data_IF_353688472647
#
_entry.id   IF_353688472647
#
_cell.length_a   1.000
_cell.length_b   1.000
_cell.length_c   1.000
_cell.angle_alpha   90.00
_cell.angle_beta   90.00
_cell.angle_gamma   90.00
#
_symmetry.space_group_name_H-M   'P 1'
#
loop_
_entity.id
_entity.type
_entity.pdbx_description
1 polymer ?
#
# COMPACT_ATOMS: atom_id res chain seq x y z
N UNK A 1 -2.50 -11.72 -14.73
CA UNK A 1 -2.95 -11.25 -13.41
C UNK A 1 -3.01 -12.26 -12.31
N UNK A 2 -2.37 -11.77 -11.03
CA UNK A 2 -2.68 -12.90 -10.42
C UNK A 2 -3.29 -12.09 -9.15
N UNK A 3 -3.76 -13.63 -8.48
CA UNK A 3 -4.84 -13.58 -7.41
C UNK A 3 -3.85 -13.27 -6.09
N UNK A 4 -4.46 -12.78 -5.31
CA UNK A 4 -3.25 -11.65 -4.12
C UNK A 4 -2.93 -14.11 -3.32
N UNK A 5 -1.75 -14.14 -2.94
CA UNK A 5 -1.26 -14.95 -1.65
C UNK A 5 -1.66 -14.17 -0.59
N UNK A 6 -2.37 -14.42 0.49
CA UNK A 6 -2.47 -13.71 1.92
C UNK A 6 -1.89 -14.61 2.85
N UNK A 7 -0.59 -13.92 3.51
CA UNK A 7 -0.16 -14.36 4.62
C UNK A 7 -0.81 -13.58 6.04
N UNK A 8 -0.83 -14.48 6.89
CA UNK A 8 -1.41 -13.67 8.44
C UNK A 8 -0.63 -14.38 9.00
N UNK A 9 0.07 -13.21 10.23
CA UNK A 9 0.75 -13.20 11.23
C UNK A 9 0.16 -11.89 12.26
N UNK A 10 0.47 -12.11 13.28
CA UNK A 10 0.49 -11.46 14.24
C UNK A 10 2.20 -11.00 15.19
N UNK A 11 2.05 -10.10 15.99
CA UNK A 11 2.95 -9.53 16.97
C UNK A 11 2.58 -9.38 18.17
N UNK A 12 2.67 -10.48 19.38
CA UNK A 12 2.19 -10.02 20.60
C UNK A 12 2.51 -8.85 21.59
N UNK A 13 1.78 -8.84 22.31
CA UNK A 13 1.47 -7.52 23.03
C UNK A 13 2.84 -7.35 24.08
N UNK A 14 3.36 -6.26 24.53
CA UNK A 14 4.35 -5.91 24.90
C UNK A 14 5.70 -5.96 24.05
N UNK A 15 5.84 -5.71 22.85
CA UNK A 15 6.68 -5.80 22.13
C UNK A 15 7.72 -3.84 21.90
N UNK A 16 8.78 -4.09 21.89
CA UNK A 16 9.96 -3.31 21.52
C UNK A 16 9.98 -3.05 20.06
N UNK A 17 10.67 -1.89 19.95
CA UNK A 17 10.91 -1.48 18.69
C UNK A 17 11.80 -2.35 17.85
N UNK A 18 12.33 -3.20 17.93
CA UNK A 18 13.33 -4.18 17.74
C UNK A 18 11.57 -5.13 17.07
N UNK A 19 11.50 -6.07 17.84
CA UNK A 19 10.57 -6.73 17.48
C UNK A 19 9.54 -6.35 16.63
N UNK A 20 9.14 -5.14 16.69
CA UNK A 20 8.16 -4.37 15.59
C UNK A 20 8.94 -4.13 14.04
N UNK A 21 10.09 -3.92 14.05
CA UNK A 21 10.93 -3.83 12.66
C UNK A 21 11.05 -4.77 12.63
N UNK A 22 11.53 -6.21 13.22
CA UNK A 22 11.18 -7.41 12.59
C UNK A 22 10.67 -8.09 12.00
N UNK A 23 9.31 -7.78 13.01
CA UNK A 23 7.97 -8.47 11.84
C UNK A 23 7.13 -7.61 10.77
N UNK A 24 7.89 -6.66 10.70
CA UNK A 24 7.64 -5.71 9.51
C UNK A 24 8.40 -6.28 8.73
N UNK A 25 9.51 -6.82 8.93
CA UNK A 25 10.56 -7.09 7.99
C UNK A 25 10.37 -8.72 7.54
N UNK A 26 9.47 -9.64 8.01
CA UNK A 26 9.63 -10.42 8.03
C UNK A 26 7.86 -10.32 7.09
N UNK A 27 6.86 -9.28 7.13
CA UNK A 27 5.83 -9.41 7.05
C UNK A 27 5.92 -8.52 5.37
N UNK A 28 6.96 -7.90 5.28
CA UNK A 28 7.47 -7.49 4.00
C UNK A 28 7.86 -8.52 2.90
N UNK A 29 8.87 -9.63 3.46
CA UNK A 29 9.27 -11.26 3.30
C UNK A 29 7.90 -11.51 2.00
N UNK A 30 6.97 -11.83 3.15
CA UNK A 30 5.61 -12.69 3.31
C UNK A 30 5.12 -11.77 2.18
N UNK A 31 5.00 -10.53 1.73
CA UNK A 31 4.03 -9.71 1.07
C UNK A 31 4.92 -10.61 -0.32
N UNK A 32 6.04 -10.45 -0.65
CA UNK A 32 6.61 -10.99 -1.87
C UNK A 32 7.63 -9.90 -2.33
N UNK A 33 8.08 -9.36 -1.08
CA UNK A 33 9.52 -8.72 -0.88
C UNK A 33 10.72 -9.38 -0.75
N UNK A 34 12.04 -9.20 -1.53
CA UNK A 34 13.17 -9.41 -1.15
C UNK A 34 13.52 -9.13 0.39
N UNK A 35 15.05 -9.62 0.95
CA UNK A 35 15.20 -8.77 1.57
C UNK A 35 15.65 -7.43 1.88
N UNK A 36 15.39 -6.38 2.65
CA UNK A 36 15.64 -4.68 2.45
C UNK A 36 17.30 -4.86 1.93
N UNK A 37 17.44 -3.81 0.51
CA UNK A 37 18.45 -3.02 0.01
C UNK A 37 19.30 -2.56 0.85
N UNK A 38 18.95 -2.23 2.19
CA UNK A 38 19.40 -1.40 3.10
C UNK A 38 18.67 -1.41 4.69
N UNK A 39 19.52 -1.12 5.63
CA UNK A 39 18.97 -1.30 6.62
C UNK A 39 19.78 -0.90 7.76
N UNK A 40 19.62 0.50 8.45
CA UNK A 40 20.29 1.31 9.34
C UNK A 40 19.48 2.05 10.23
N UNK A 41 20.21 2.28 11.17
CA UNK A 41 19.74 3.37 12.11
C UNK A 41 20.29 4.66 12.15
N UNK A 42 19.18 5.39 12.06
CA UNK A 42 19.55 6.84 11.67
C UNK A 42 19.02 7.69 12.94
N UNK A 43 19.86 8.54 14.55
CA UNK A 43 19.24 8.65 15.25
C UNK A 43 18.63 7.08 16.60
N UNK A 44 17.78 7.13 16.60
CA UNK A 44 17.16 6.43 17.39
C UNK A 44 16.00 5.54 16.34
N UNK A 45 16.18 5.75 14.77
CA UNK A 45 14.74 5.75 14.25
C UNK A 45 15.48 4.64 13.56
N UNK A 46 14.83 2.84 13.20
CA UNK A 46 14.83 2.34 12.56
C UNK A 46 14.71 2.14 10.64
N UNK A 47 15.58 1.88 9.75
CA UNK A 47 15.07 2.38 8.67
C UNK A 47 15.41 0.89 7.80
N UNK A 48 14.16 0.42 6.93
CA UNK A 48 14.10 -0.91 5.91
C UNK A 48 13.78 0.31 4.56
N UNK A 49 14.19 -0.33 3.68
CA UNK A 49 14.53 -0.12 2.38
C UNK A 49 14.17 -1.31 1.39
N UNK A 50 13.43 -1.19 0.48
CA UNK A 50 12.99 -2.40 -0.60
C UNK A 50 13.04 -1.40 -1.77
N UNK A 51 13.72 -2.54 -2.45
CA UNK A 51 13.44 -2.32 -4.07
C UNK A 51 12.29 -2.98 -4.81
N UNK A 52 11.24 -2.30 -5.74
CA UNK A 52 10.44 -3.21 -7.19
C UNK A 52 11.12 -2.74 -8.29
N UNK A 53 11.28 -3.41 -9.02
CA UNK A 53 11.88 -3.04 -10.25
C UNK A 53 10.54 -3.68 -11.13
N UNK A 54 9.96 -2.69 -12.15
CA UNK A 54 8.52 -2.34 -13.05
C UNK A 54 9.66 -3.05 -14.12
N UNK A 55 10.49 -2.88 -14.87
CA UNK A 55 11.32 -2.57 -15.99
C UNK A 55 12.83 -2.59 -15.83
N UNK A 56 13.61 -3.51 -15.67
CA UNK A 56 15.45 -3.13 -15.69
C UNK A 56 15.67 -2.80 -16.56
N UNK A 57 14.98 -2.31 -18.08
CA UNK A 57 15.75 -1.47 -18.94
C UNK A 57 15.69 -0.03 -18.93
N UNK A 58 15.15 0.59 -18.34
CA UNK A 58 14.58 1.45 -17.89
C UNK A 58 15.49 2.43 -16.82
N UNK A 59 15.78 3.80 -16.97
CA UNK A 59 16.00 4.63 -16.00
C UNK A 59 15.07 4.98 -14.93
N UNK A 60 13.80 5.15 -14.70
CA UNK A 60 12.99 5.14 -13.83
C UNK A 60 12.39 3.78 -13.43
N UNK A 61 13.12 2.20 -13.74
CA UNK A 61 11.95 0.94 -14.07
C UNK A 61 12.23 0.76 -13.10
N UNK A 62 12.76 1.08 -11.54
CA UNK A 62 12.77 0.66 -10.36
C UNK A 62 12.02 1.60 -9.42
N UNK A 63 11.50 1.31 -8.14
CA UNK A 63 11.36 2.32 -7.15
C UNK A 63 11.75 1.58 -5.90
N UNK A 64 11.72 2.19 -4.82
CA UNK A 64 12.35 2.03 -3.54
C UNK A 64 11.53 2.51 -2.52
N UNK A 65 11.20 2.00 -1.58
CA UNK A 65 10.09 2.00 -0.46
C UNK A 65 10.91 1.74 0.58
N UNK A 66 11.01 3.68 1.47
CA UNK A 66 11.78 3.56 2.52
C UNK A 66 10.73 3.59 3.42
N UNK A 67 10.85 2.52 4.85
CA UNK A 67 10.02 2.52 6.02
C UNK A 67 10.89 2.85 7.07
N UNK A 68 10.67 4.17 7.77
CA UNK A 68 10.95 4.43 9.14
C UNK A 68 9.86 4.43 10.36
N UNK A 69 10.92 3.33 11.40
CA UNK A 69 9.47 3.44 12.86
C UNK A 69 10.72 3.89 13.48
N UNK A 70 10.00 5.16 14.62
CA UNK A 70 10.37 5.44 15.63
C UNK A 70 10.40 4.65 16.89
N UNK A 71 11.30 5.40 18.48
CA UNK A 71 10.95 4.56 19.36
C UNK A 71 9.42 4.64 19.74
N UNK A 72 8.48 5.71 18.91
CA UNK A 72 7.16 5.97 19.77
C UNK A 72 6.36 5.18 18.84
N UNK A 73 6.96 4.25 18.14
CA UNK A 73 6.33 3.12 17.53
C UNK A 73 5.19 3.88 16.33
N UNK A 74 6.19 4.73 16.00
CA UNK A 74 5.09 5.58 14.87
C UNK A 74 6.02 4.98 12.99
N UNK A 75 5.16 4.95 12.32
CA UNK A 75 5.78 4.03 11.23
C UNK A 75 5.39 5.23 9.82
N UNK A 76 6.53 5.64 9.07
CA UNK A 76 6.66 6.25 7.83
C UNK A 76 7.14 5.63 7.27
N UNK A 77 6.66 6.16 5.65
CA UNK A 77 6.91 5.74 4.36
C UNK A 77 7.24 6.35 3.21
N UNK A 78 8.33 6.72 2.65
CA UNK A 78 8.59 7.42 1.33
C UNK A 78 9.25 6.32 0.31
N UNK A 79 8.86 7.04 -0.89
CA UNK A 79 9.45 6.39 -2.03
C UNK A 79 10.06 7.10 -2.87
N UNK A 80 10.90 6.50 -3.62
CA UNK A 80 12.27 7.37 -4.10
C UNK A 80 12.58 6.11 -5.80
N UNK A 81 13.62 7.02 -6.71
CA UNK A 81 13.50 6.68 -7.72
C UNK A 81 14.80 5.81 -7.71
N UNK A 82 15.55 6.16 -7.35
CA UNK A 82 16.95 5.47 -6.66
C UNK A 82 16.89 5.13 -5.38
N UNK A 83 18.21 4.57 -4.81
CA UNK A 83 18.81 4.37 -3.45
C UNK A 83 20.22 4.23 -3.36
N UNK A 84 20.93 5.01 -2.71
CA UNK A 84 22.96 4.63 -2.30
C UNK A 84 22.82 4.27 -0.73
N UNK A 85 23.01 2.86 -0.62
CA UNK A 85 22.89 1.95 0.60
C UNK A 85 24.28 2.56 1.29
N UNK A 86 25.21 3.01 0.32
CA UNK A 86 26.51 3.59 1.55
C UNK A 86 26.29 4.90 1.91
N UNK A 87 25.23 5.66 1.49
CA UNK A 87 25.41 6.92 1.98
C UNK A 87 23.86 7.22 2.83
N UNK A 88 23.13 6.04 3.00
CA UNK A 88 21.67 6.02 3.33
C UNK A 88 20.85 7.08 2.85
N UNK A 89 20.96 7.43 1.57
CA UNK A 89 20.49 8.61 0.44
C UNK A 89 20.08 7.88 -0.69
N UNK A 90 18.49 8.74 -1.08
CA UNK A 90 17.70 8.53 -1.84
C UNK A 90 16.89 9.72 -3.07
N UNK A 91 17.06 9.52 -4.00
CA UNK A 91 16.86 10.55 -5.22
C UNK A 91 15.19 10.61 -5.47
N UNK A 92 14.72 11.68 -5.73
CA UNK A 92 13.31 12.24 -6.32
C UNK A 92 12.13 11.46 -5.50
N UNK A 93 12.99 11.51 -4.25
CA UNK A 93 11.88 10.94 -3.00
C UNK A 93 10.70 11.85 -2.63
N UNK A 94 9.34 11.69 -2.72
CA UNK A 94 8.50 11.69 -2.58
C UNK A 94 8.58 12.86 -1.26
N UNK A 95 7.56 13.33 -0.23
CA UNK A 95 7.46 13.62 1.00
C UNK A 95 7.15 12.61 1.70
N UNK A 96 8.21 12.31 3.00
CA UNK A 96 7.70 11.48 3.78
C UNK A 96 6.34 11.36 4.31
N UNK A 97 5.12 10.38 4.52
CA UNK A 97 4.07 10.30 5.53
C UNK A 97 4.30 9.17 6.27
N UNK A 98 3.60 9.85 7.66
CA UNK A 98 3.72 9.03 8.55
C UNK A 98 2.62 9.32 9.11
N UNK A 99 1.64 8.09 9.94
CA UNK A 99 0.32 8.32 10.49
C UNK A 99 0.91 8.37 12.21
N UNK A 100 -0.28 9.74 12.35
CA UNK A 100 0.28 10.25 13.83
C UNK A 100 0.23 9.46 15.17
N UNK A 101 -0.41 8.74 14.62
CA UNK A 101 -0.43 7.55 15.91
C UNK A 101 0.24 6.33 16.27
N UNK A 102 1.15 6.86 17.08
CA UNK A 102 2.01 4.85 16.84
C UNK A 102 1.06 3.65 17.62
N UNK A 103 1.47 2.90 17.41
CA UNK A 103 1.19 1.67 17.62
C UNK A 103 1.34 1.26 19.53
N UNK A 104 0.14 1.00 19.95
CA UNK A 104 0.56 0.52 21.99
C UNK A 104 1.08 -0.86 21.60
N UNK A 105 2.36 -1.07 22.21
CA UNK A 105 2.97 -1.99 22.57
C UNK A 105 2.15 -2.88 23.60
N UNK A 106 1.20 -2.51 24.42
CA UNK A 106 0.53 -3.52 25.10
C UNK A 106 -0.34 -4.14 24.79
N UNK A 107 -0.62 -3.93 23.59
CA UNK A 107 -1.77 -4.53 22.83
C UNK A 107 -1.09 -5.02 21.44
N UNK A 108 -1.80 -6.47 20.93
CA UNK A 108 -1.57 -7.09 19.91
C UNK A 108 -1.10 -6.50 18.33
N UNK A 109 -0.12 -6.87 17.66
CA UNK A 109 -0.50 -6.25 16.53
C UNK A 109 -1.11 -7.56 15.21
N UNK A 110 -2.08 -6.90 14.86
CA UNK A 110 -2.38 -8.15 13.50
C UNK A 110 -1.75 -7.63 12.33
N UNK A 111 -0.90 -8.42 11.50
CA UNK A 111 -0.21 -8.26 10.47
C UNK A 111 -0.73 -9.18 9.22
N UNK A 112 -1.35 -8.68 8.23
CA UNK A 112 -1.55 -9.21 6.96
C UNK A 112 -0.61 -8.95 5.76
N UNK A 113 -0.30 -10.23 5.23
CA UNK A 113 0.58 -9.91 3.75
C UNK A 113 0.28 -9.88 2.65
N UNK A 114 0.07 -9.44 1.53
CA UNK A 114 -0.54 -9.69 0.52
C UNK A 114 0.33 -9.36 -1.03
N UNK A 115 0.40 -10.19 -1.42
CA UNK A 115 1.49 -10.22 -2.79
C UNK A 115 0.45 -10.58 -4.05
N UNK A 116 0.25 -9.39 -4.55
CA UNK A 116 -0.42 -9.69 -5.98
C UNK A 116 0.71 -9.83 -7.44
N UNK A 117 1.32 -10.13 -7.02
CA UNK A 117 2.65 -10.19 -8.24
C UNK A 117 3.34 -9.42 -8.06
N UNK A 118 3.40 -8.89 -9.52
CA UNK A 118 4.08 -7.54 -10.21
C UNK A 118 3.19 -6.05 -9.48
N UNK A 119 2.00 -6.39 -9.54
CA UNK A 119 0.89 -5.70 -9.58
C UNK A 119 1.38 -4.84 -7.86
N UNK A 120 1.39 -5.03 -7.00
CA UNK A 120 1.32 -5.05 -5.63
C UNK A 120 1.86 -5.72 -4.77
N UNK A 121 2.47 -5.17 -3.60
CA UNK A 121 3.07 -5.79 -2.42
C UNK A 121 3.06 -5.25 -1.33
N UNK A 122 1.71 -5.84 -0.21
CA UNK A 122 1.25 -4.78 1.01
C UNK A 122 1.19 -5.94 2.29
N UNK A 123 1.62 -4.22 2.85
CA UNK A 123 1.64 -5.02 4.25
C UNK A 123 0.90 -4.39 5.25
N UNK A 124 -0.04 -4.92 5.68
CA UNK A 124 -1.46 -4.18 6.59
C UNK A 124 -1.09 -4.72 8.06
N UNK A 125 -1.09 -3.59 8.58
CA UNK A 125 -0.79 -3.43 10.66
C UNK A 125 -1.96 -3.16 10.49
N UNK A 126 -2.34 -3.96 11.54
CA UNK A 126 -3.88 -3.29 12.63
C UNK A 126 -3.74 -3.74 13.66
N UNK A 127 -4.41 -2.25 15.04
CA UNK A 127 -4.59 -2.74 16.14
C UNK A 127 -5.84 -2.12 16.52
N UNK A 128 -6.76 -2.79 16.82
CA UNK A 128 -8.48 -1.77 16.93
C UNK A 128 -8.47 -1.23 15.97
N UNK A 129 -8.67 0.45 16.11
CA UNK A 129 -9.11 0.92 15.00
C UNK A 129 -7.51 1.88 14.21
N UNK A 130 -6.29 1.57 14.73
CA UNK A 130 -5.58 1.98 14.12
C UNK A 130 -5.23 0.79 13.11
N UNK A 131 -4.56 1.75 11.73
CA UNK A 131 -4.70 1.19 10.68
C UNK A 131 -3.83 1.43 9.80
N UNK A 132 -2.33 0.41 9.35
CA UNK A 132 -1.81 0.94 8.20
C UNK A 132 -1.87 0.13 6.86
N UNK A 133 -1.70 0.88 5.86
CA UNK A 133 -1.24 0.18 4.57
C UNK A 133 0.05 0.09 4.49
N UNK A 134 1.10 -0.05 4.20
CA UNK A 134 2.58 0.13 3.69
C UNK A 134 2.30 -0.90 2.71
N UNK A 135 3.59 -0.37 1.57
CA UNK A 135 4.14 -1.52 0.31
C UNK A 135 4.02 -0.10 -1.06
N UNK A 136 4.13 -1.17 -2.05
CA UNK A 136 4.35 -0.44 -3.57
C UNK A 136 3.03 -0.88 -4.23
N UNK A 137 2.79 -0.27 -4.63
CA UNK A 137 1.48 -0.45 -6.13
C UNK A 137 1.84 0.12 -7.47
N UNK A 138 2.30 -0.82 -8.48
CA UNK A 138 2.59 -0.93 -10.10
C UNK A 138 0.88 -0.95 -10.33
N UNK A 139 0.31 -0.07 -10.95
CA UNK A 139 -0.55 -0.45 -11.15
C UNK A 139 -1.29 -0.96 -12.63
N UNK A 140 -1.57 -2.61 -12.92
CA UNK A 140 -1.86 -3.19 -14.20
C UNK A 140 -1.51 -2.09 -15.94
N UNK A 141 -2.41 -1.06 -15.51
CA UNK A 141 -3.17 -0.55 -16.78
C UNK A 141 -2.31 0.86 -16.49
N UNK A 142 -1.24 0.92 -17.16
CA UNK A 142 -0.60 2.11 -17.53
C UNK A 142 -0.53 3.01 -18.37
N UNK A 143 -1.03 4.12 -18.90
CA UNK A 143 -0.91 4.68 -20.29
C UNK A 143 0.07 4.56 -21.23
N UNK A 144 -0.15 4.04 -22.60
CA UNK A 144 1.25 4.12 -23.28
C UNK A 144 2.21 4.81 -23.25
N UNK A 145 2.01 5.90 -22.92
CA UNK A 145 2.53 7.42 -23.33
C UNK A 145 3.44 7.46 -21.74
N UNK A 146 2.89 6.80 -20.49
CA UNK A 146 4.18 6.87 -19.82
C UNK A 146 5.44 6.25 -19.60
N UNK A 147 6.25 6.96 -20.64
CA UNK A 147 8.13 5.98 -20.81
C UNK A 147 8.38 6.28 -19.23
N UNK A 148 9.02 5.03 -18.99
CA UNK A 148 10.05 4.58 -17.76
C UNK A 148 11.18 5.09 -17.62
N UNK A 149 11.40 5.42 -19.19
CA UNK A 149 12.83 6.49 -19.42
C UNK A 149 12.86 8.09 -18.46
N UNK A 150 11.43 8.19 -18.91
CA UNK A 150 11.17 9.61 -18.32
C UNK A 150 10.64 9.97 -17.00
N UNK A 151 10.03 9.12 -16.67
CA UNK A 151 9.09 8.56 -14.92
C UNK A 151 9.25 7.65 -14.34
N UNK A 152 9.02 7.39 -13.36
CA UNK A 152 8.47 6.50 -12.16
C UNK A 152 7.14 5.83 -12.34
N UNK A 153 6.73 5.25 -12.11
CA UNK A 153 5.59 4.32 -12.19
C UNK A 153 5.55 3.67 -10.88
N UNK A 154 5.27 4.08 -9.53
CA UNK A 154 5.13 3.11 -8.53
C UNK A 154 4.20 3.84 -7.73
N UNK A 155 3.28 3.52 -6.49
CA UNK A 155 2.41 4.05 -5.54
C UNK A 155 2.32 3.38 -3.90
N UNK A 156 2.57 4.48 -3.64
CA UNK A 156 2.31 4.18 -1.88
C UNK A 156 1.05 4.69 -1.47
N UNK A 157 0.36 4.28 -0.45
CA UNK A 157 -0.76 4.75 0.01
C UNK A 157 -0.27 6.03 1.24
N UNK A 158 -1.52 7.15 1.04
CA UNK A 158 -1.16 7.69 2.06
C UNK A 158 -2.86 7.82 2.79
N UNK A 159 -2.75 8.50 4.14
CA UNK A 159 -3.75 8.53 4.75
C UNK A 159 -4.59 6.87 5.28
N UNK A 160 -5.40 7.10 6.14
CA UNK A 160 -6.04 5.75 6.69
C UNK A 160 -7.64 5.55 5.93
N UNK A 161 -7.95 6.40 4.94
CA UNK A 161 -9.04 6.24 4.03
C UNK A 161 -8.94 5.41 2.79
N UNK A 162 -6.86 5.19 2.48
CA UNK A 162 -6.36 4.86 1.30
C UNK A 162 -7.14 5.30 -0.23
N UNK A 163 -7.97 6.87 -0.10
CA UNK A 163 -8.15 7.55 -1.17
C UNK A 163 -6.94 8.70 -1.83
N UNK A 164 -5.61 8.49 -0.98
CA UNK A 164 -4.89 9.50 -1.51
C UNK A 164 -4.03 8.20 -1.99
N UNK A 165 -2.80 8.62 -2.64
CA UNK A 165 -1.67 7.85 -3.19
C UNK A 165 -0.76 8.23 -3.45
N UNK A 166 0.58 8.55 -3.36
CA UNK A 166 2.00 9.41 -3.58
C UNK A 166 2.92 8.36 -4.45
N UNK A 167 3.10 9.03 -5.41
CA UNK A 167 4.34 8.82 -6.57
C UNK A 167 6.01 9.29 -6.09
N UNK A 168 7.11 8.92 -6.95
CA UNK A 168 7.82 9.67 -6.29
C UNK A 168 7.66 11.22 -7.06
N UNK A 169 8.54 12.06 -6.63
CA UNK A 169 8.48 13.07 -7.37
C UNK A 169 9.00 13.59 -8.95
N UNK A 170 9.69 12.08 -9.69
CA UNK A 170 9.49 11.88 -11.23
C UNK A 170 8.52 11.04 -11.38
N UNK A 171 7.26 12.42 -11.99
CA UNK A 171 5.78 12.08 -11.92
C UNK A 171 5.76 13.06 -13.47
N UNK A 172 4.70 12.50 -14.46
CA UNK A 172 4.25 13.78 -15.40
C UNK A 172 3.67 14.58 -15.22
N UNK A 173 2.77 14.60 -13.97
CA UNK A 173 1.72 15.75 -13.87
C UNK A 173 2.18 16.54 -12.77
N UNK A 174 3.55 16.53 -12.44
CA UNK A 174 3.87 17.11 -11.13
C UNK A 174 3.16 17.58 -9.83
N UNK A 175 2.21 16.47 -9.47
CA UNK A 175 1.94 16.78 -8.38
C UNK A 175 2.30 15.48 -7.20
N UNK A 176 1.94 15.90 -6.22
CA UNK A 176 2.82 14.65 -5.00
C UNK A 176 1.52 13.99 -5.06
N UNK A 177 0.18 13.74 -4.66
CA UNK A 177 -0.83 12.77 -4.64
C UNK A 177 -1.57 12.45 -5.50
N UNK A 178 -1.94 11.47 -6.05
CA UNK A 178 -3.21 10.87 -6.62
C UNK A 178 -4.45 10.42 -5.68
N UNK A 179 -5.25 11.15 -6.07
CA UNK A 179 -6.91 10.67 -5.31
C UNK A 179 -7.07 9.31 -6.44
N UNK A 180 -7.51 8.48 -5.56
CA UNK A 180 -8.10 7.14 -5.47
C UNK A 180 -9.69 7.14 -5.61
N UNK A 181 -10.29 6.19 -6.60
CA UNK A 181 -12.03 5.63 -6.78
C UNK A 181 -12.04 4.89 -5.52
N UNK A 182 -12.25 5.35 -3.87
CA UNK A 182 -12.13 4.91 -2.94
C UNK A 182 -12.59 6.11 -1.87
N UNK A 183 -13.19 5.41 -0.72
CA UNK A 183 -14.13 6.72 0.39
C UNK A 183 -15.55 7.31 -0.70
N UNK A 184 -16.21 6.22 -1.40
CA UNK A 184 -17.27 6.96 -2.18
C UNK A 184 -18.25 6.47 -1.47
N UNK A 185 -19.41 7.39 -0.72
CA UNK A 185 -19.96 7.41 0.20
C UNK A 185 -21.48 6.72 -0.42
N UNK A 186 -21.60 6.41 -2.27
CA UNK A 186 -22.75 6.51 -1.89
C UNK A 186 -22.36 4.68 -2.47
N UNK A 187 -21.68 3.88 -1.71
CA UNK A 187 -21.05 2.56 -1.63
C UNK A 187 -20.88 2.24 -0.35
N UNK A 188 -22.00 2.76 0.44
CA UNK A 188 -22.12 2.52 1.92
C UNK A 188 -22.53 0.87 2.25
N UNK A 189 -23.99 0.62 1.44
CA UNK A 189 -24.94 -0.35 2.06
C UNK A 189 -25.23 -1.29 1.24
N UNK A 190 -25.26 -2.95 1.86
CA UNK A 190 -25.64 -3.79 0.57
C UNK A 190 -26.94 -2.91 -0.04
N UNK A 191 -26.77 -3.51 -1.43
CA UNK A 191 -28.04 -3.89 -2.30
C UNK A 191 -29.00 -3.98 -2.01
N UNK A 192 -30.15 -3.44 -1.88
CA UNK A 192 -31.37 -3.93 -0.97
C UNK A 192 -32.37 -4.81 -1.93
N UNK A 193 -31.75 -5.15 -3.16
CA UNK A 193 -32.83 -6.14 -3.83
C UNK A 193 -32.22 -7.47 -3.51
N UNK A 194 -30.55 -7.10 -3.56
CA UNK A 194 -30.20 -8.58 -3.37
C UNK A 194 -29.15 -9.36 -2.41
N UNK A 195 -29.57 -8.11 -0.69
CA UNK A 195 -28.08 -8.05 -0.09
C UNK A 195 -27.31 -8.77 0.22
N UNK A 196 -26.28 -8.43 -1.28
CA UNK A 196 -25.01 -8.68 -1.58
C UNK A 196 -24.41 -7.38 -1.54
N UNK A 197 -23.15 -7.39 -1.34
CA UNK A 197 -22.03 -5.86 -1.23
C UNK A 197 -21.93 -5.59 -2.67
N UNK A 198 -21.87 -4.64 -3.34
CA UNK A 198 -21.66 -4.37 -4.68
C UNK A 198 -20.14 -3.91 -4.61
N UNK A 199 -19.43 -4.31 -5.67
CA UNK A 199 -18.12 -4.27 -5.89
C UNK A 199 -18.04 -3.22 -7.02
N UNK A 200 -16.52 -2.64 -7.22
CA UNK A 200 -16.17 -1.79 -8.93
C UNK A 200 -14.79 -2.19 -8.94
N UNK A 201 -14.75 -3.15 -10.18
CA UNK A 201 -13.32 -3.91 -10.14
C UNK A 201 -12.52 -3.30 -10.93
N UNK A 202 -10.88 -2.54 -10.16
CA UNK A 202 -10.44 -1.88 -10.36
C UNK A 202 -10.04 -0.55 -10.51
N UNK A 203 -9.45 0.34 -9.21
CA UNK A 203 -9.13 1.23 -9.09
C UNK A 203 -8.31 2.63 -9.93
N UNK A 204 -9.33 3.28 -9.84
CA UNK A 204 -8.70 4.16 -11.08
C UNK A 204 -8.06 5.80 -9.95
N UNK A 205 -7.07 5.69 -10.74
CA UNK A 205 -5.88 6.69 -9.91
C UNK A 205 -6.39 8.51 -10.99
N UNK A 206 -6.49 9.43 -10.04
CA UNK A 206 -6.76 10.65 -10.82
C UNK A 206 -5.88 11.76 -10.33
N UNK A 207 -4.99 12.46 -11.03
CA UNK A 207 -3.79 13.10 -10.55
C UNK A 207 -5.01 14.63 -9.93
N UNK A 208 -4.03 15.11 -9.43
CA UNK A 208 -4.48 16.04 -8.38
C UNK A 208 -4.32 17.70 -8.95
N UNK A 209 -3.47 17.50 -9.58
CA UNK A 209 -3.61 18.37 -11.02
C UNK A 209 -4.85 18.76 -11.79
N UNK A 210 -5.47 18.04 -11.54
CA UNK A 210 -6.87 17.96 -12.56
C UNK A 210 -6.38 17.75 -14.12
N UNK A 211 -5.75 17.26 -13.98
CA UNK A 211 -5.19 16.09 -15.73
C UNK A 211 -5.71 15.16 -16.18
N UNK A 212 -7.06 14.48 -15.47
CA UNK A 212 -7.62 13.20 -15.62
C UNK A 212 -7.13 11.89 -14.87
N UNK A 213 -6.60 10.73 -15.23
CA UNK A 213 -6.70 9.79 -15.07
C UNK A 213 -5.13 9.47 -15.71
N UNK A 214 -4.25 9.32 -14.26
CA UNK A 214 -3.22 8.63 -14.68
C UNK A 214 -2.82 7.37 -14.47
N UNK A 215 -3.89 6.08 -14.02
CA UNK A 215 -3.53 4.75 -14.35
C UNK A 215 -4.99 4.16 -14.06
N UNK A 216 -5.21 2.65 -14.31
CA UNK A 216 -6.13 1.66 -13.15
C UNK A 216 -5.06 0.56 -12.78
N UNK A 217 -5.54 -0.48 -11.70
CA UNK A 217 -5.04 -1.45 -11.33
C UNK A 217 -6.16 -2.43 -12.38
N UNK A 218 -5.33 -3.33 -12.41
CA UNK A 218 -6.29 -4.73 -12.29
C UNK A 218 -7.40 -4.58 -11.83
N UNK A 219 -8.39 -5.63 -12.20
CA UNK A 219 -9.66 -6.26 -12.02
C UNK A 219 -9.37 -6.92 -9.87
N UNK A 220 -8.24 -6.95 -9.79
CA UNK A 220 -8.32 -7.81 -8.29
C UNK A 220 -8.05 -7.04 -7.30
N UNK A 221 -8.04 -5.68 -7.60
CA UNK A 221 -8.22 -4.35 -6.52
C UNK A 221 -9.48 -3.71 -7.13
N UNK A 222 -10.41 -3.60 -5.90
CA UNK A 222 -12.07 -3.48 -5.91
C UNK A 222 -12.29 -2.17 -4.72
N UNK A 223 -12.74 -1.37 -5.77
CA UNK A 223 -13.51 -0.56 -4.85
C UNK A 223 -15.23 -1.25 -3.96
N UNK A 224 -15.41 -1.80 -3.11
CA UNK A 224 -16.82 -2.03 -2.65
C UNK A 224 -17.46 -1.41 -1.64
N UNK A 225 -18.87 -2.17 -1.16
CA UNK A 225 -19.76 -1.76 -0.13
C UNK A 225 -19.34 -2.21 0.61
N UNK A 226 -18.52 -2.27 1.77
CA UNK A 226 -17.80 -2.47 3.00
C UNK A 226 -17.96 -1.60 4.42
N UNK A 227 -19.46 -0.81 4.43
CA UNK A 227 -19.53 -0.37 5.52
C UNK A 227 -20.02 -1.08 6.77
N UNK A 228 -19.93 -1.61 7.59
CA UNK A 228 -20.11 -2.71 8.29
C UNK A 228 -19.58 -3.80 8.75
N UNK A 229 -18.37 -4.01 7.91
CA UNK A 229 -17.93 -5.30 7.70
C UNK A 229 -16.51 -5.18 8.38
N UNK A 230 -15.92 -6.71 9.06
CA UNK A 230 -14.94 -6.00 9.80
C UNK A 230 -13.67 -5.98 8.77
N UNK A 231 -12.50 -5.42 9.13
CA UNK A 231 -11.65 -5.59 8.43
C UNK A 231 -11.00 -7.29 8.44
N UNK A 232 -10.51 -7.74 6.86
CA UNK A 232 -10.48 -8.79 6.43
C UNK A 232 -11.22 -9.76 6.73
N UNK A 233 -12.61 -9.58 6.74
CA UNK A 233 -13.58 -10.65 6.35
C UNK A 233 -13.91 -10.36 4.65
N UNK A 234 -14.46 -11.69 4.01
CA UNK A 234 -14.42 -12.10 3.24
C UNK A 234 -15.83 -11.55 2.67
N UNK A 235 -16.36 -11.01 1.67
CA UNK A 235 -16.77 -10.71 0.45
C UNK A 235 -16.86 -11.30 -0.90
N UNK A 236 -18.45 -11.55 -1.38
CA UNK A 236 -18.52 -12.80 -2.47
C UNK A 236 -19.08 -11.68 -3.39
N UNK A 237 -18.66 -11.67 -4.52
CA UNK A 237 -19.25 -11.14 -5.95
C UNK A 237 -18.87 -11.86 -7.24
N UNK A 238 -20.18 -12.05 -7.54
CA UNK A 238 -19.80 -12.50 -9.01
C UNK A 238 -19.17 -13.82 -9.06
N UNK A 239 -19.12 -14.85 -7.74
CA UNK A 239 -18.21 -16.24 -7.86
C UNK A 239 -17.02 -16.21 -7.45
N UNK A 240 -15.99 -14.77 -7.40
CA UNK A 240 -14.94 -14.43 -6.72
C UNK A 240 -15.22 -14.15 -5.09
N UNK A 241 -14.32 -14.57 -4.49
CA UNK A 241 -13.82 -13.97 -2.87
C UNK A 241 -12.78 -12.23 -2.64
N UNK A 242 -13.10 -12.08 -2.42
CA UNK A 242 -12.85 -10.32 -1.67
C UNK A 242 -12.44 -10.09 -0.54
N UNK A 243 -11.35 -9.89 0.27
CA UNK A 243 -10.30 -9.73 1.35
C UNK A 243 -10.98 -8.37 1.48
N UNK A 244 -11.62 -7.44 2.42
CA UNK A 244 -11.70 -6.26 2.99
C UNK A 244 -10.63 -6.41 3.67
N UNK A 245 -9.82 -5.24 3.11
CA UNK A 245 -8.88 -3.91 3.62
C UNK A 245 -8.96 -3.45 4.69
N UNK A 246 -9.45 -2.00 3.59
CA UNK A 246 -10.15 -1.03 4.29
C UNK A 246 -11.56 -1.00 4.47
N UNK A 247 -12.08 -1.29 5.63
CA UNK A 247 -13.68 -1.41 5.62
C UNK A 247 -14.21 0.13 5.94
N UNK A 248 -15.05 0.09 5.26
CA UNK A 248 -16.16 1.61 4.64
C UNK A 248 -17.03 1.66 3.37
N UNK A 249 -17.43 3.09 3.33
CA UNK A 249 -18.23 3.24 2.20
C UNK A 249 -17.22 3.48 1.04
N UNK A 250 -17.00 2.39 0.01
CA UNK A 250 -16.37 2.48 -0.90
C UNK A 250 -14.51 2.20 -0.86
N UNK A 251 -15.00 1.24 0.13
CA UNK A 251 -13.68 0.61 0.82
C UNK A 251 -12.91 -0.47 -0.07
N UNK A 252 -11.04 -0.53 0.55
CA UNK A 252 -10.83 -1.44 -0.66
C UNK A 252 -10.75 -2.91 -0.30
N UNK A 253 -11.11 -3.47 -1.10
CA UNK A 253 -10.90 -5.17 -0.67
C UNK A 253 -9.71 -5.85 -2.01
N UNK A 254 -9.67 -6.86 -1.76
CA UNK A 254 -8.71 -7.75 -2.52
C UNK A 254 -9.23 -8.93 -2.98
N UNK A 255 -9.12 -9.64 -4.54
CA UNK A 255 -9.79 -10.57 -4.67
C UNK A 255 -8.24 -11.60 -4.30
N UNK A 256 -8.57 -12.84 -3.48
CA UNK A 256 -7.58 -13.99 -2.84
C UNK A 256 -8.22 -15.59 -3.23
N UNK A 257 -9.34 -15.69 -3.96
CA UNK A 257 -9.90 -16.86 -4.71
C UNK A 257 -10.88 -16.58 -5.86
#
# INVERSE_FOLDING_TARGET
MAIATRSDSSLAANFTQVSLIDAIKQGFINAGFSNPVDEFTSGSDKNLVYSQTVDSSKKYGSNFLKIRLTTGFTIYQQIFTAWNSSNHSGENGSNEYGYYYGFDSRTPLTIVSLNGGNEYKFLCLSQGSAFWLLGILIPEKRPSWWDLNSFSYGFIPVNLYLNEWRSSNVNPYSNSTYSVSLSYGQLTNPNPQTNKRDIMTGLLFYTQSNCGIACKTSDELVMCSANGIARYELIQASGMQYLVVNPGAGGLAVRIS
#
